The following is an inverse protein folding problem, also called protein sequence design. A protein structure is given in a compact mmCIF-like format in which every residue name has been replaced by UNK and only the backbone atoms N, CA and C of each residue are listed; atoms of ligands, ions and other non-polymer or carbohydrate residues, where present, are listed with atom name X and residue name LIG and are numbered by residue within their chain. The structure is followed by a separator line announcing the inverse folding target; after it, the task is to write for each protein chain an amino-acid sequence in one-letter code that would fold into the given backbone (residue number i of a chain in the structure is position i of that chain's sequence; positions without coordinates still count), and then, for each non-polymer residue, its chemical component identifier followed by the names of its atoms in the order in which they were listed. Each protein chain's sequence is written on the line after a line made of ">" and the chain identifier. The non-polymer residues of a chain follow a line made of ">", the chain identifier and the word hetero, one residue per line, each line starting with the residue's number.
data_IF_969349243316
#
_entry.id   IF_969349243316
#
_cell.length_a   1.000
_cell.length_b   1.000
_cell.length_c   1.000
_cell.angle_alpha   90.00
_cell.angle_beta   90.00
_cell.angle_gamma   90.00
#
_symmetry.space_group_name_H-M   'P 1'
#
loop_
_entity.id
_entity.type
_entity.pdbx_description
1 polymer ?
#
# COMPACT_ATOMS: atom_id res chain seq x y z
N UNK A 1 -2.87 -5.75 22.71
CA UNK A 1 -1.88 -4.68 22.85
C UNK A 1 -1.82 -4.53 20.97
N UNK A 2 -1.70 -3.55 20.41
CA UNK A 2 -1.85 -2.97 19.35
C UNK A 2 -0.56 -3.87 18.20
N UNK A 3 0.22 -5.06 18.97
CA UNK A 3 0.83 -5.91 17.78
C UNK A 3 0.48 -7.01 17.69
N UNK A 4 0.87 -7.56 16.36
CA UNK A 4 0.90 -9.49 16.24
C UNK A 4 2.42 -9.85 15.39
N UNK A 5 2.66 -10.87 16.24
CA UNK A 5 4.22 -11.66 15.70
C UNK A 5 4.29 -12.16 14.47
N UNK A 6 4.48 -12.05 13.57
CA UNK A 6 4.62 -13.03 12.35
C UNK A 6 6.37 -13.03 12.60
N UNK A 7 6.28 -14.52 11.66
CA UNK A 7 7.83 -15.22 11.07
C UNK A 7 8.84 -14.13 12.33
N UNK A 8 8.70 -14.02 14.29
CA UNK A 8 9.53 -13.53 14.49
C UNK A 8 9.06 -11.77 14.10
N UNK A 9 8.53 -11.37 13.65
CA UNK A 9 8.04 -10.21 13.02
C UNK A 9 6.97 -9.63 13.63
N UNK A 10 7.36 -8.21 14.68
CA UNK A 10 6.15 -7.62 15.56
C UNK A 10 5.59 -6.47 14.64
N UNK A 11 4.60 -6.62 14.12
CA UNK A 11 3.81 -5.40 13.35
C UNK A 11 3.01 -4.74 13.98
N UNK A 12 2.82 -3.57 14.08
CA UNK A 12 2.10 -2.76 14.76
C UNK A 12 1.04 -2.18 13.60
N UNK A 13 -0.30 -2.35 14.30
CA UNK A 13 -1.75 -2.10 13.63
C UNK A 13 -2.47 -0.79 14.68
N UNK A 14 -3.49 -0.18 14.21
CA UNK A 14 -4.29 0.27 14.95
C UNK A 14 -6.10 0.13 14.38
N UNK A 15 -6.64 0.28 15.00
CA UNK A 15 -8.45 0.23 14.93
C UNK A 15 -9.14 0.94 15.05
N UNK A 16 -10.13 1.41 14.32
CA UNK A 16 -10.55 3.13 14.77
C UNK A 16 -12.02 2.48 14.13
N UNK A 17 -12.66 2.91 14.61
CA UNK A 17 -14.50 2.97 14.26
C UNK A 17 -15.12 1.34 14.27
N UNK A 18 -16.37 1.28 13.92
CA UNK A 18 -16.99 0.12 13.95
C UNK A 18 -17.68 -0.25 12.53
N UNK A 19 -17.87 -1.72 12.06
CA UNK A 19 -19.27 -2.49 11.40
C UNK A 19 -17.98 -2.91 10.34
N UNK A 20 -18.26 -2.68 9.12
CA UNK A 20 -17.33 -3.55 8.23
C UNK A 20 -15.99 -3.81 8.02
N UNK A 21 -15.30 -4.61 8.12
CA UNK A 21 -13.72 -4.39 8.48
C UNK A 21 -12.95 -3.90 6.91
N UNK A 22 -12.41 -2.86 6.97
CA UNK A 22 -11.21 -2.54 6.35
C UNK A 22 -10.19 -2.00 6.58
N UNK A 23 -9.26 -3.19 5.86
CA UNK A 23 -7.74 -2.82 6.05
C UNK A 23 -6.95 -1.45 5.68
N UNK A 24 -6.09 -0.94 5.70
CA UNK A 24 -5.51 0.03 5.10
C UNK A 24 -3.98 0.02 5.20
N UNK A 25 -3.43 0.19 4.13
CA UNK A 25 -2.07 -0.06 3.64
C UNK A 25 -1.16 0.71 3.34
N UNK A 26 -0.48 1.47 3.77
CA UNK A 26 0.37 2.78 3.44
C UNK A 26 1.39 2.33 2.06
N UNK A 27 1.89 3.43 1.82
CA UNK A 27 2.82 3.16 0.48
C UNK A 27 3.89 4.00 1.24
N UNK A 28 5.48 3.40 0.37
CA UNK A 28 6.85 3.68 0.65
C UNK A 28 7.19 4.98 0.53
N UNK A 29 7.96 5.99 1.64
CA UNK A 29 7.98 5.46 2.67
C UNK A 29 7.64 6.09 3.66
N UNK A 30 6.47 5.41 4.00
CA UNK A 30 5.29 6.06 4.91
C UNK A 30 4.82 4.94 6.16
N UNK A 31 4.04 5.82 7.32
CA UNK A 31 3.11 4.76 7.78
C UNK A 31 1.51 5.06 8.05
N UNK A 32 1.07 4.10 9.53
CA UNK A 32 -0.28 4.16 8.99
C UNK A 32 -1.14 5.49 9.32
N UNK A 33 -0.35 6.55 9.90
CA UNK A 33 -0.74 7.98 9.83
C UNK A 33 -1.21 8.67 9.08
N UNK A 34 -0.50 8.83 7.78
CA UNK A 34 -0.66 8.84 6.47
C UNK A 34 -2.37 9.15 6.21
N UNK A 35 -2.94 8.13 6.36
CA UNK A 35 -4.43 7.98 6.06
C UNK A 35 -5.13 8.63 7.00
N UNK A 36 -4.95 9.60 8.55
CA UNK A 36 -4.90 10.18 9.54
C UNK A 36 -5.25 11.65 8.78
N UNK A 37 -3.34 11.81 8.35
CA UNK A 37 -3.00 13.00 7.93
C UNK A 37 -3.48 13.70 6.33
N UNK A 38 -4.25 12.88 5.80
CA UNK A 38 -5.19 12.87 4.12
C UNK A 38 -6.41 12.52 4.41
N UNK A 39 -6.84 12.73 5.55
CA UNK A 39 -8.33 12.42 5.98
C UNK A 39 -8.90 11.46 5.48
N UNK A 40 -8.13 10.33 4.94
CA UNK A 40 -8.80 8.77 4.79
C UNK A 40 -9.96 8.29 6.09
N UNK A 41 -9.22 8.12 7.28
CA UNK A 41 -10.10 7.63 8.46
C UNK A 41 -11.14 8.74 8.65
N UNK A 42 -10.93 9.75 8.65
CA UNK A 42 -12.36 10.25 9.41
C UNK A 42 -13.63 10.00 8.55
N UNK A 43 -13.49 10.21 7.34
CA UNK A 43 -14.78 9.66 6.57
C UNK A 43 -14.70 8.32 6.20
N UNK A 44 -14.07 7.34 6.37
CA UNK A 44 -13.89 5.78 6.35
C UNK A 44 -14.61 5.40 7.76
N UNK A 45 -14.37 5.63 8.64
CA UNK A 45 -14.70 5.17 10.29
C UNK A 45 -16.08 5.47 10.57
N UNK A 46 -16.61 6.27 9.39
CA UNK A 46 -18.11 6.40 10.13
C UNK A 46 -19.06 5.55 9.69
N UNK A 47 -18.63 4.30 8.73
CA UNK A 47 -19.07 3.27 8.45
C UNK A 47 -18.47 1.86 8.58
N UNK A 48 -17.06 1.71 8.50
CA UNK A 48 -15.86 0.53 8.58
C UNK A 48 -14.97 0.72 9.87
N UNK A 49 -15.21 -0.64 10.36
CA UNK A 49 -14.14 -0.63 11.12
C UNK A 49 -12.46 -0.52 10.72
N UNK A 50 -11.97 0.49 10.83
CA UNK A 50 -10.62 0.41 9.81
C UNK A 50 -9.82 0.18 10.35
N UNK A 51 -8.57 -0.88 10.01
CA UNK A 51 -7.47 -1.25 10.88
C UNK A 51 -6.63 -1.04 10.10
N UNK A 52 -5.57 -0.39 10.35
CA UNK A 52 -4.80 0.56 9.81
C UNK A 52 -3.46 0.35 10.61
N UNK A 53 -2.45 -0.72 9.29
CA UNK A 53 -1.30 -1.12 9.80
C UNK A 53 0.09 -0.46 9.28
N UNK A 54 1.30 -0.62 10.14
CA UNK A 54 2.56 -0.32 10.03
C UNK A 54 3.05 -1.08 8.99
N UNK A 55 3.35 -1.28 8.12
CA UNK A 55 4.36 -2.69 6.93
C UNK A 55 5.51 -2.97 7.67
N UNK A 56 6.13 -4.04 7.76
CA UNK A 56 7.53 -4.18 8.07
C UNK A 56 8.22 -3.18 7.75
N UNK A 57 9.39 -2.79 8.21
CA UNK A 57 10.38 -2.12 7.66
C UNK A 57 9.99 -0.37 7.86
N UNK A 58 8.75 -0.25 8.81
CA UNK A 58 8.00 1.04 8.23
C UNK A 58 7.37 1.23 10.04
N UNK A 59 7.30 2.79 10.44
CA UNK A 59 6.32 3.18 11.51
C UNK A 59 7.01 2.62 12.93
N UNK A 60 6.19 1.81 13.52
CA UNK A 60 6.57 0.86 15.33
C UNK A 60 6.42 -0.26 14.53
N UNK A 61 6.57 -0.78 13.10
CA UNK A 61 6.70 -2.63 12.96
C UNK A 61 8.11 -2.78 13.34
N UNK A 62 8.25 -4.17 13.26
CA UNK A 62 10.21 -4.32 13.26
C UNK A 62 10.73 -3.85 11.71
N UNK A 63 12.01 -3.89 11.72
CA UNK A 63 12.69 -3.07 10.53
C UNK A 63 13.57 -4.34 10.43
N UNK A 64 13.66 -5.29 9.61
CA UNK A 64 14.98 -6.36 9.55
C UNK A 64 15.23 -5.54 8.40
N UNK A 65 16.53 -6.20 8.34
CA UNK A 65 17.71 -5.32 7.33
C UNK A 65 17.79 -6.65 5.96
N UNK A 66 17.41 -7.98 6.39
CA UNK A 66 17.46 -8.95 5.52
C UNK A 66 16.46 -8.81 4.47
N UNK A 67 17.09 -8.51 2.95
CA UNK A 67 16.06 -8.49 1.82
C UNK A 67 15.31 -9.33 1.51
N UNK A 68 15.46 -10.99 2.26
CA UNK A 68 14.15 -11.65 1.69
C UNK A 68 13.23 -11.41 2.70
N UNK A 69 13.57 -10.89 3.99
CA UNK A 69 11.98 -10.78 4.92
C UNK A 69 10.93 -9.18 4.26
N UNK A 70 11.70 -9.23 3.31
CA UNK A 70 10.28 -8.43 2.02
C UNK A 70 9.74 -8.67 0.67
N UNK A 71 9.68 -10.26 0.81
CA UNK A 71 8.97 -10.39 0.39
C UNK A 71 7.91 -10.84 -0.08
N UNK A 72 6.82 -10.23 -0.78
CA UNK A 72 5.87 -9.54 -1.37
C UNK A 72 4.78 -10.65 -0.62
N UNK A 73 4.81 -12.26 -0.38
CA UNK A 73 4.40 -12.95 0.31
C UNK A 73 4.55 -12.74 1.82
N UNK A 74 5.87 -12.25 2.67
CA UNK A 74 5.72 -11.54 3.98
C UNK A 74 4.81 -11.08 4.03
N UNK A 75 4.87 -9.79 3.48
CA UNK A 75 3.80 -8.52 3.57
C UNK A 75 2.09 -8.83 3.58
N UNK A 76 2.01 -9.63 2.75
CA UNK A 76 0.90 -10.53 2.74
C UNK A 76 0.59 -11.49 4.28
N UNK A 77 1.38 -12.32 4.66
CA UNK A 77 1.12 -12.80 5.98
C UNK A 77 0.90 -12.23 6.92
N UNK A 78 1.59 -11.00 7.22
CA UNK A 78 1.96 -9.80 8.00
C UNK A 78 -0.05 -9.19 7.99
N UNK A 79 -0.68 -8.79 7.22
CA UNK A 79 -2.36 -8.88 6.76
C UNK A 79 -3.20 -9.75 7.33
N UNK A 80 -2.65 -10.95 6.81
CA UNK A 80 -3.47 -12.24 7.45
C UNK A 80 -3.26 -12.40 9.62
N UNK A 81 -2.37 -12.20 9.59
CA UNK A 81 -1.55 -12.23 11.34
C UNK A 81 -2.43 -11.54 12.08
N UNK A 82 -2.52 -9.89 11.11
CA UNK A 82 -3.09 -9.02 12.12
C UNK A 82 -5.33 -9.42 11.65
N UNK A 83 -5.70 -10.16 10.96
CA UNK A 83 -7.03 -10.36 10.92
C UNK A 83 -7.39 -11.64 11.65
N UNK A 84 -6.15 -12.15 11.87
CA UNK A 84 -6.20 -13.69 12.51
C UNK A 84 -6.26 -13.26 14.15
N UNK A 85 -5.08 -11.65 14.85
CA UNK A 85 -5.15 -11.38 15.86
C UNK A 85 -6.40 -10.64 16.09
N UNK A 86 -7.14 -10.37 15.49
CA UNK A 86 -8.52 -9.35 15.83
C UNK A 86 -9.98 -10.38 15.31
N UNK A 87 -9.87 -11.80 15.25
CA UNK A 87 -10.02 -12.59 14.72
C UNK A 87 -11.27 -12.16 13.88
N UNK A 88 -10.92 -11.81 13.18
CA UNK A 88 -11.84 -11.33 11.49
C UNK A 88 -11.70 -12.55 10.56
N UNK A 89 -12.70 -12.84 10.20
CA UNK A 89 -12.56 -13.75 9.25
C UNK A 89 -12.07 -13.18 7.65
N UNK A 90 -12.77 -11.82 7.14
CA UNK A 90 -12.72 -11.62 6.06
C UNK A 90 -12.73 -9.89 6.36
N UNK A 91 -11.86 -8.93 5.58
CA UNK A 91 -11.97 -7.70 5.28
C UNK A 91 -11.86 -7.70 4.21
N UNK A 92 -12.36 -6.15 3.67
CA UNK A 92 -11.90 -5.09 2.50
C UNK A 92 -10.79 -4.81 2.84
N UNK A 93 -9.93 -4.47 1.48
CA UNK A 93 -8.32 -3.75 1.59
C UNK A 93 -8.28 -2.64 0.74
N UNK A 94 -7.42 -1.83 1.54
CA UNK A 94 -7.09 -0.36 0.65
C UNK A 94 -5.56 -0.70 0.74
N UNK A 95 -4.60 -0.72 -0.35
CA UNK A 95 -3.48 -0.32 -0.36
C UNK A 95 -2.90 0.67 -1.27
N UNK A 96 -2.05 1.74 -0.97
CA UNK A 96 -1.49 2.65 -1.92
C UNK A 96 -0.19 2.33 -2.26
N UNK A 97 0.27 2.24 -3.86
CA UNK A 97 1.59 2.12 -3.98
C UNK A 97 2.40 0.84 -3.49
N UNK A 98 2.95 1.04 -2.47
CA UNK A 98 3.82 -0.09 -1.94
C UNK A 98 2.40 -1.16 -1.48
N UNK A 99 1.68 -0.20 -0.49
CA UNK A 99 0.39 -1.20 -0.19
C UNK A 99 -0.75 -1.65 -1.30
N UNK A 100 -0.68 -1.16 -2.47
CA UNK A 100 -0.77 -1.69 -3.79
C UNK A 100 -0.36 -2.75 -4.36
N UNK A 101 0.90 -2.94 -4.39
CA UNK A 101 1.65 -4.24 -4.03
C UNK A 101 1.01 -5.46 -3.09
N UNK A 102 0.44 -5.25 -2.16
CA UNK A 102 0.37 -5.59 -1.10
C UNK A 102 -1.02 -6.64 -1.53
N UNK A 103 -2.09 -5.32 -2.10
CA UNK A 103 -2.96 -5.77 -2.49
C UNK A 103 -3.46 -6.57 -3.69
N UNK A 104 -2.34 -6.53 -4.47
CA UNK A 104 -2.12 -7.54 -5.59
C UNK A 104 -1.32 -9.08 -5.13
N UNK A 105 -0.97 -9.06 -4.35
CA UNK A 105 -0.07 -10.02 -3.62
C UNK A 105 -1.20 -11.23 -2.84
N UNK A 106 -2.41 -10.13 -2.20
CA UNK A 106 -3.35 -10.32 -1.73
C UNK A 106 -4.54 -11.77 -2.62
N UNK A 107 -4.24 -11.14 -3.80
CA UNK A 107 -5.26 -11.98 -4.37
C UNK A 107 -4.65 -12.86 -5.10
N UNK A 108 -3.28 -13.05 -4.82
CA UNK A 108 -2.74 -14.25 -5.28
C UNK A 108 -2.52 -15.51 -3.84
N UNK A 109 -2.12 -14.76 -2.55
CA UNK A 109 -2.15 -15.88 -1.57
C UNK A 109 -2.61 -15.99 -0.82
N UNK A 110 -3.80 -15.16 -0.96
CA UNK A 110 -4.84 -15.17 0.23
C UNK A 110 -6.09 -14.35 -0.03
N UNK A 111 -6.70 -14.80 -1.36
CA UNK A 111 -8.01 -14.02 -1.44
C UNK A 111 -9.25 -14.34 -1.06
N UNK A 112 -9.00 -15.85 -0.37
CA UNK A 112 -9.91 -15.95 0.91
C UNK A 112 -10.57 -15.46 2.19
N UNK A 113 -9.50 -14.54 2.10
CA UNK A 113 -9.21 -13.77 3.36
C UNK A 113 -9.71 -12.14 3.09
N UNK A 114 -10.23 -11.77 2.09
CA UNK A 114 -10.67 -10.16 1.58
C UNK A 114 -12.02 -10.43 1.37
N UNK A 115 -12.43 -9.62 1.39
CA UNK A 115 -14.20 -8.82 0.41
C UNK A 115 -13.70 -8.94 -0.75
N UNK A 116 -12.80 -7.48 -1.01
CA UNK A 116 -12.92 -6.94 -2.19
C UNK A 116 -11.03 -5.99 -2.14
N UNK A 117 -10.35 -6.01 -2.89
CA UNK A 117 -9.23 -5.31 -3.37
C UNK A 117 -8.97 -3.97 -3.63
N UNK A 118 -8.89 -2.91 -3.10
CA UNK A 118 -8.53 -1.51 -3.44
C UNK A 118 -7.71 -1.12 -3.82
N UNK A 119 -6.45 -0.92 -5.19
CA UNK A 119 -5.51 -0.73 -5.20
C UNK A 119 -5.13 0.56 -5.98
N UNK A 120 -4.63 1.35 -5.34
CA UNK A 120 -4.12 2.81 -5.79
C UNK A 120 -2.81 3.10 -5.96
N UNK A 121 -2.45 3.78 -7.21
CA UNK A 121 -1.00 3.73 -7.39
C UNK A 121 -0.26 2.95 -7.99
N UNK A 122 -0.99 1.46 -8.31
CA UNK A 122 -0.17 0.54 -8.59
C UNK A 122 -0.76 -0.12 -9.69
N UNK A 123 0.12 -1.27 -10.18
CA UNK A 123 0.14 -2.22 -11.46
C UNK A 123 0.93 -3.27 -11.78
N UNK A 124 0.57 -4.09 -12.32
CA UNK A 124 1.57 -5.74 -12.49
C UNK A 124 2.01 -5.27 -13.39
N UNK A 125 3.45 -4.99 -13.89
CA UNK A 125 4.05 -5.27 -15.02
C UNK A 125 4.37 -6.88 -15.75
N UNK A 126 4.67 -7.32 -17.03
CA UNK A 126 5.15 -8.63 -16.99
C UNK A 126 6.11 -9.20 -16.80
N UNK A 127 7.44 -8.30 -16.48
CA UNK A 127 8.92 -8.43 -15.87
C UNK A 127 9.38 -7.03 -15.06
N UNK A 128 10.31 -6.83 -14.84
CA UNK A 128 11.39 -5.56 -14.52
C UNK A 128 12.03 -5.12 -15.28
N UNK A 129 10.79 -4.43 -16.02
CA UNK A 129 10.89 -3.04 -16.85
C UNK A 129 12.66 -2.77 -16.48
N UNK A 130 13.07 -2.21 -17.48
CA UNK A 130 14.27 -1.35 -16.85
C UNK A 130 14.03 0.19 -16.07
N UNK A 131 13.16 0.62 -16.52
CA UNK A 131 12.50 1.81 -15.72
C UNK A 131 11.61 1.26 -14.35
N UNK A 132 12.13 0.11 -14.00
CA UNK A 132 11.48 -0.60 -12.59
C UNK A 132 12.70 -0.46 -11.40
N UNK A 133 13.64 -0.83 -12.71
CA UNK A 133 15.08 -1.21 -12.07
C UNK A 133 15.83 0.18 -11.25
N UNK A 134 15.31 0.85 -12.71
CA UNK A 134 15.68 1.87 -12.04
C UNK A 134 15.70 2.86 -11.45
N UNK A 135 13.93 3.03 -10.93
CA UNK A 135 13.37 3.19 -10.10
C UNK A 135 13.41 2.53 -8.54
N UNK A 136 14.10 1.62 -8.51
CA UNK A 136 14.90 0.99 -7.59
C UNK A 136 15.52 1.11 -7.10
N UNK A 137 16.53 1.55 -7.95
CA UNK A 137 18.72 1.88 -7.45
C UNK A 137 18.14 3.33 -7.43
N UNK A 138 17.47 4.44 -7.59
CA UNK A 138 17.19 5.65 -7.77
C UNK A 138 16.97 5.72 -5.74
N UNK A 139 16.20 4.97 -5.76
CA UNK A 139 15.47 5.13 -4.52
C UNK A 139 16.41 4.34 -3.09
N UNK A 140 17.24 3.16 -3.59
CA UNK A 140 18.14 2.72 -2.71
C UNK A 140 19.36 3.77 -2.41
N UNK A 141 19.69 4.31 -4.03
CA UNK A 141 20.67 5.86 -3.65
C UNK A 141 20.06 6.57 -2.65
N UNK A 142 19.10 7.40 -3.14
CA UNK A 142 17.97 8.51 -2.28
C UNK A 142 18.62 7.87 -0.75
N UNK A 143 17.83 6.66 -0.42
CA UNK A 143 17.93 6.09 0.96
C UNK A 143 19.51 6.30 1.48
N UNK A 144 20.16 5.90 0.49
CA UNK A 144 21.86 6.20 0.76
C UNK A 144 22.12 7.22 1.34
N UNK A 145 21.77 8.57 0.64
CA UNK A 145 21.71 10.03 1.17
C UNK A 145 21.30 10.41 2.67
N UNK A 146 20.34 9.13 3.36
CA UNK A 146 20.02 9.43 4.78
C UNK A 146 18.65 9.79 4.33
N UNK A 147 17.95 9.83 5.54
CA UNK A 147 16.36 10.37 5.44
C UNK A 147 16.43 12.41 5.19
N UNK A 148 16.98 12.58 5.24
CA UNK A 148 16.96 13.94 5.26
C UNK A 148 16.84 14.32 3.52
N UNK A 149 17.65 13.85 2.83
CA UNK A 149 17.49 13.53 1.26
C UNK A 149 15.84 12.73 0.85
N UNK A 150 15.41 12.70 1.38
CA UNK A 150 14.08 11.66 1.22
C UNK A 150 13.28 12.87 1.73
N UNK A 151 13.37 14.06 2.80
CA UNK A 151 11.97 14.98 3.24
C UNK A 151 12.53 15.97 2.16
N UNK A 152 13.74 16.65 1.85
CA UNK A 152 14.40 17.54 0.72
C UNK A 152 12.98 17.13 -0.44
N UNK A 153 13.43 15.93 -0.93
CA UNK A 153 12.86 14.91 -1.96
C UNK A 153 11.14 15.50 -2.08
N UNK A 154 10.77 15.03 -0.41
CA UNK A 154 8.82 15.26 -0.59
C UNK A 154 8.62 16.65 -0.69
N UNK A 155 9.29 17.66 0.31
CA UNK A 155 9.23 19.12 0.34
C UNK A 155 9.13 19.90 -0.77
N UNK A 156 10.51 19.14 -1.75
CA UNK A 156 10.08 19.84 -3.25
C UNK A 156 9.00 19.56 -4.25
N UNK A 157 8.40 18.14 -3.62
CA UNK A 157 7.36 17.66 -4.46
C UNK A 157 6.06 18.08 -4.07
N UNK A 158 5.57 19.01 -3.26
CA UNK A 158 4.98 19.46 -2.46
C UNK A 158 4.48 18.27 -1.42
N UNK A 159 5.31 17.83 -0.52
CA UNK A 159 4.70 16.24 0.18
C UNK A 159 4.94 16.36 1.53
N UNK A 160 5.66 17.25 2.09
CA UNK A 160 5.82 17.36 3.68
C UNK A 160 5.48 18.60 3.99
N UNK A 161 4.51 18.26 4.12
CA UNK A 161 3.93 19.98 4.50
C UNK A 161 3.76 20.54 6.24
N UNK A 162 3.73 18.94 7.28
CA UNK A 162 4.06 19.47 8.53
C UNK A 162 5.28 18.87 9.33
N UNK A 163 5.47 19.71 10.38
CA UNK A 163 6.59 18.91 11.36
C UNK A 163 6.60 17.59 11.60
N UNK A 164 5.21 17.22 11.92
CA UNK A 164 4.98 15.84 12.32
C UNK A 164 4.94 14.59 11.14
N UNK A 165 4.91 15.03 9.75
CA UNK A 165 4.91 14.62 8.93
C UNK A 165 6.76 14.47 8.69
N UNK A 166 7.61 15.44 8.64
CA UNK A 166 8.65 15.61 8.99
C UNK A 166 9.43 14.49 9.67
N UNK A 167 8.80 14.74 11.32
CA UNK A 167 9.45 13.61 12.35
C UNK A 167 9.37 12.07 12.09
N UNK A 168 8.11 11.97 11.43
CA UNK A 168 7.60 10.86 10.85
C UNK A 168 8.43 10.18 9.86
N UNK A 169 8.53 10.48 8.78
CA UNK A 169 9.71 10.18 7.43
C UNK A 169 11.33 10.36 7.95
N UNK A 170 12.06 11.53 9.12
CA UNK A 170 12.95 11.00 9.67
C UNK A 170 13.40 9.91 10.79
N UNK A 171 12.39 9.34 11.04
CA UNK A 171 12.31 8.10 11.86
C UNK A 171 12.28 6.45 10.86
N UNK A 172 12.00 6.82 9.98
CA UNK A 172 12.39 5.58 8.93
C UNK A 172 14.11 4.99 9.35
N UNK A 173 13.96 3.59 9.03
CA UNK A 173 14.97 2.95 8.57
C UNK A 173 15.85 2.98 7.38
N UNK A 174 16.87 3.51 7.02
CA UNK A 174 17.41 3.82 5.78
C UNK A 174 17.73 2.38 5.65
N UNK A 175 18.28 1.10 6.18
CA UNK A 175 18.95 -0.09 6.14
C UNK A 175 17.64 -0.81 5.27
N UNK A 176 16.63 -1.03 6.61
CA UNK A 176 14.84 -1.46 6.20
C UNK A 176 14.61 -1.17 4.61
N UNK A 177 14.41 -0.01 4.40
CA UNK A 177 14.16 0.52 2.94
C UNK A 177 14.94 0.39 1.91
N UNK A 178 16.19 0.58 2.01
CA UNK A 178 17.14 -0.23 1.01
C UNK A 178 16.86 -1.99 0.77
N UNK A 179 16.78 -2.74 2.03
CA UNK A 179 16.15 -3.87 2.09
C UNK A 179 15.18 -4.29 1.45
N UNK A 180 14.39 -3.81 1.19
CA UNK A 180 12.71 -3.64 0.65
C UNK A 180 13.13 -3.21 -0.96
N UNK A 181 13.83 -2.26 -1.22
CA UNK A 181 14.03 -1.81 -2.35
C UNK A 181 15.00 -2.75 -3.37
N UNK A 182 15.38 -3.78 -2.50
CA UNK A 182 16.45 -4.84 -3.08
C UNK A 182 16.16 -6.21 -3.27
N UNK A 183 14.48 -6.30 -2.64
CA UNK A 183 13.85 -7.17 -3.37
C UNK A 183 13.67 -7.84 -5.19
N UNK A 184 14.06 -8.96 -5.27
CA UNK A 184 13.98 -9.33 -6.86
C UNK A 184 13.18 -10.50 -6.73
N UNK A 185 11.75 -10.05 -7.16
CA UNK A 185 10.68 -11.36 -6.96
C UNK A 185 9.82 -11.38 -8.56
N UNK A 186 10.57 -12.64 -9.69
CA UNK A 186 9.33 -12.93 -10.69
C UNK A 186 8.46 -13.94 -10.25
N UNK A 187 7.27 -13.38 -9.53
CA UNK A 187 6.55 -14.16 -9.62
C UNK A 187 5.09 -14.07 -10.78
N UNK A 188 5.26 -14.89 -11.51
CA UNK A 188 4.04 -15.29 -12.52
C UNK A 188 2.70 -14.34 -12.37
N UNK A 189 2.78 -13.46 -11.83
CA UNK A 189 1.56 -13.14 -11.14
C UNK A 189 0.26 -12.88 -12.11
N UNK A 190 1.06 -12.14 -13.29
CA UNK A 190 0.25 -11.60 -14.38
C UNK A 190 -0.73 -12.88 -14.71
N UNK A 191 -0.50 -14.17 -15.01
CA UNK A 191 -0.69 -15.34 -15.86
C UNK A 191 -2.49 -15.45 -14.39
N UNK A 192 -1.90 -15.30 -13.17
CA UNK A 192 -3.15 -15.23 -12.48
C UNK A 192 -4.12 -14.65 -12.43
N UNK A 193 -3.65 -13.01 -13.04
CA UNK A 193 -4.66 -12.44 -12.68
C UNK A 193 -6.21 -12.93 -12.82
N UNK A 194 -5.99 -13.06 -14.30
CA UNK A 194 -7.84 -13.81 -14.90
C UNK A 194 -8.34 -14.38 -14.07
N UNK A 195 -8.00 -15.43 -13.32
CA UNK A 195 -8.73 -16.35 -12.33
C UNK A 195 -8.86 -15.64 -10.99
N UNK A 196 -8.38 -14.36 -10.86
CA UNK A 196 -9.17 -13.66 -9.61
C UNK A 196 -10.40 -13.25 -9.49
N UNK A 197 -11.44 -13.53 -9.15
CA UNK A 197 -12.61 -13.38 -8.73
C UNK A 197 -12.82 -12.28 -7.57
N UNK A 198 -12.00 -11.80 -7.04
CA UNK A 198 -12.12 -10.59 -5.61
C UNK A 198 -12.48 -9.64 -6.88
N UNK A 199 -14.04 -8.60 -6.67
CA UNK A 199 -14.11 -7.50 -6.59
C UNK A 199 -13.06 -6.95 -6.75
N UNK A 200 -12.48 -5.96 -7.43
CA UNK A 200 -11.35 -4.80 -7.31
C UNK A 200 -11.19 -3.64 -8.06
N UNK A 201 -10.65 -2.71 -7.09
CA UNK A 201 -11.27 -1.10 -8.13
C UNK A 201 -9.19 -0.39 -7.73
N UNK A 202 -8.94 -0.26 -9.19
CA UNK A 202 -8.11 0.51 -9.08
C UNK A 202 -8.35 1.74 -9.60
N UNK A 203 -7.52 2.91 -9.29
CA UNK A 203 -7.25 3.99 -9.31
C UNK A 203 -5.96 4.56 -9.08
N UNK A 204 -5.77 5.82 -10.56
CA UNK A 204 -4.53 6.05 -10.24
C UNK A 204 -4.47 7.75 -11.25
N UNK A 205 -3.54 8.54 -10.84
CA UNK A 205 -3.84 9.47 -11.49
C UNK A 205 -3.15 9.51 -12.93
N UNK A 206 -3.81 10.69 -13.70
CA UNK A 206 -3.55 10.43 -15.33
C UNK A 206 -1.88 11.01 -15.50
N UNK A 207 -1.46 11.60 -14.32
CA UNK A 207 0.38 11.50 -14.45
C UNK A 207 1.23 11.26 -14.03
N UNK A 208 0.52 9.96 -13.31
CA UNK A 208 0.90 9.04 -12.19
C UNK A 208 2.38 7.87 -13.29
N UNK A 209 3.26 7.71 -13.19
CA UNK A 209 3.77 6.74 -13.90
C UNK A 209 3.67 5.39 -14.08
N UNK A 210 2.34 4.90 -13.17
CA UNK A 210 1.77 3.81 -12.36
C UNK A 210 0.34 3.61 -13.11
N UNK A 211 -0.28 4.71 -13.74
CA UNK A 211 -1.24 5.12 -14.60
C UNK A 211 -1.63 3.77 -15.26
N UNK A 212 -0.87 4.13 -16.55
CA UNK A 212 -1.20 2.92 -17.64
C UNK A 212 -1.01 1.20 -17.42
N UNK A 213 -0.33 0.86 -16.49
CA UNK A 213 -0.12 0.04 -16.23
C UNK A 213 -1.37 -0.58 -14.83
N UNK A 214 -1.66 0.41 -13.99
CA UNK A 214 -2.61 0.20 -13.20
C UNK A 214 -4.13 -0.38 -14.25
N UNK A 215 -4.04 0.48 -15.36
CA UNK A 215 -5.48 -0.03 -16.02
C UNK A 215 -5.41 -1.64 -16.82
N UNK A 216 -4.31 -1.33 -17.42
CA UNK A 216 -3.91 -2.78 -18.26
C UNK A 216 -4.21 -3.96 -17.07
N UNK A 217 -3.77 -3.45 -15.97
CA UNK A 217 -3.91 -4.64 -14.77
C UNK A 217 -5.41 -4.61 -14.25
N UNK A 218 -5.87 -3.57 -14.38
CA UNK A 218 -7.80 -3.74 -13.99
C UNK A 218 -8.68 -4.65 -14.55
N UNK A 219 -7.85 -4.19 -16.43
CA UNK A 219 -8.14 -5.05 -17.66
C UNK A 219 -8.29 -6.21 -17.57
N UNK A 220 -7.30 -7.26 -17.07
CA UNK A 220 -7.05 -8.76 -16.74
C UNK A 220 -7.89 -9.09 -15.71
N UNK A 221 -8.81 -8.62 -14.98
CA UNK A 221 -9.09 -9.00 -13.97
C UNK A 221 -10.69 -8.85 -14.15
N UNK A 222 -11.82 -9.86 -13.73
CA UNK A 222 -13.09 -10.23 -14.39
C UNK A 222 -13.78 -9.01 -13.76
N UNK A 223 -13.70 -8.81 -12.56
CA UNK A 223 -14.36 -8.18 -11.81
C UNK A 223 -13.49 -6.78 -11.24
N UNK A 224 -12.89 -6.35 -12.05
CA UNK A 224 -12.15 -5.20 -11.65
C UNK A 224 -12.72 -3.36 -12.59
N UNK A 225 -12.52 -2.90 -11.39
CA UNK A 225 -13.13 -1.21 -12.44
C UNK A 225 -11.67 -0.50 -12.12
N UNK A 226 -11.34 0.43 -13.10
CA UNK A 226 -9.97 1.52 -13.17
C UNK A 226 -10.95 2.84 -13.23
N UNK A 227 -10.24 3.63 -12.40
CA UNK A 227 -11.03 5.46 -12.22
C UNK A 227 -9.34 5.83 -12.80
N UNK A 228 -9.73 6.57 -13.52
CA UNK A 228 -8.37 7.52 -13.98
C UNK A 228 -8.59 9.14 -13.53
N UNK A 229 -7.93 9.46 -12.56
CA UNK A 229 -7.61 11.11 -11.54
C UNK A 229 -7.20 11.93 -12.31
N UNK A 230 -8.15 12.94 -12.87
CA UNK A 230 -7.23 13.92 -14.29
C UNK A 230 -6.38 15.21 -13.38
N UNK A 231 -5.34 15.16 -13.88
CA UNK A 231 -4.41 16.43 -13.40
C UNK A 231 -3.22 15.75 -12.63
N UNK A 232 -3.88 14.53 -11.76
CA UNK A 232 -2.22 13.80 -10.48
C UNK A 232 -1.88 12.85 -10.80
N UNK A 233 0.06 13.26 -10.44
CA UNK A 233 0.69 12.77 -10.34
C UNK A 233 0.23 11.66 -9.03
N UNK A 234 1.48 10.64 -8.90
CA UNK A 234 1.40 9.69 -7.53
C UNK A 234 1.15 10.33 -6.65
N UNK A 235 1.90 10.88 -6.14
CA UNK A 235 1.90 11.40 -4.82
C UNK A 235 0.74 12.87 -3.94
N UNK A 236 0.25 13.38 -5.91
CA UNK A 236 -0.83 13.91 -5.60
C UNK A 236 -2.16 13.03 -5.69
N UNK A 237 -2.36 12.11 -6.37
CA UNK A 237 -3.48 11.34 -6.02
C UNK A 237 -4.05 10.39 -4.08
N UNK A 238 -2.74 10.58 -3.88
CA UNK A 238 -2.67 9.80 -2.31
C UNK A 238 -3.20 10.93 -1.89
N UNK A 239 -2.55 12.32 -1.99
CA UNK A 239 -3.21 13.13 -0.83
C UNK A 239 -4.57 13.29 -1.05
N UNK A 240 -4.78 13.78 -1.97
CA UNK A 240 -6.61 13.92 -2.79
C UNK A 240 -7.49 13.26 -2.16
N UNK A 241 -7.72 12.92 -1.01
CA UNK A 241 -8.52 11.67 -0.40
C UNK A 241 -10.03 12.46 -0.77
N UNK A 242 -10.30 13.70 -1.42
CA UNK A 242 -11.43 14.05 -1.68
C UNK A 242 -12.41 13.49 -3.10
N UNK A 243 -10.86 13.44 -3.63
CA UNK A 243 -11.19 12.61 -4.91
C UNK A 243 -11.25 11.65 -4.94
N UNK A 244 -10.34 11.08 -4.01
CA UNK A 244 -10.04 9.40 -4.72
C UNK A 244 -11.70 8.67 -3.47
N UNK A 245 -12.06 9.21 -2.42
CA UNK A 245 -12.91 8.35 -1.19
C UNK A 245 -14.51 8.54 -1.80
N UNK A 246 -15.20 9.15 -3.02
CA UNK A 246 -16.22 9.10 -3.52
C UNK A 246 -16.22 8.01 -4.33
N UNK A 247 -15.45 7.67 -5.24
CA UNK A 247 -15.18 5.99 -6.12
C UNK A 247 -14.96 4.93 -4.81
N UNK A 248 -14.17 5.30 -3.75
CA UNK A 248 -13.28 3.94 -3.05
C UNK A 248 -15.09 3.79 -2.27
N UNK A 249 -16.14 4.95 -1.73
CA UNK A 249 -17.23 4.30 -1.19
C UNK A 249 -17.87 3.81 -1.53
N UNK A 250 -18.07 4.44 -3.46
CA UNK A 250 -19.06 3.88 -4.19
C UNK A 250 -18.90 2.25 -4.26
N UNK A 251 -17.40 2.17 -4.88
CA UNK A 251 -17.01 0.36 -4.77
C UNK A 251 -17.58 -0.30 -3.62
N UNK A 252 -17.09 0.13 -2.21
CA UNK A 252 -17.73 -0.44 -1.13
C UNK A 252 -18.91 -1.13 -0.80
N UNK A 253 -19.95 -0.10 -1.32
CA UNK A 253 -21.44 -0.46 -1.44
C UNK A 253 -21.66 -1.09 -2.80
N UNK A 254 -21.25 -1.55 -3.55
CA UNK A 254 -21.73 -2.46 -4.26
C UNK A 254 -21.03 -3.78 -4.67
N UNK A 255 -20.17 -4.03 -3.48
CA UNK A 255 -19.16 -5.21 -3.12
C UNK A 255 -19.86 -5.89 -1.84
#
# INVERSE_FOLDING_TARGET
>A
MPFVENDDINIYYEVEGEGVPLMLHHGLPGNLKLFRHFNYTERLRQKYQLILIDARGHGRSDKPHEVDAYRLKNFVNDTVAVLDDLGIEKSHFLGYSMGGSVGLGIGVYSPNRFKSLIIGGMGMAETDSEEKIKRSQDLIELFREGMEAVVAMFERSGGVSSPELREDTMRNDPEALIALCSVREHIGFRDLLPSLELPCLFYAGDQDYYHQISKETAELIPKARFVSLPGLGHLGTFRQSDLVLPHVLRFLVDV
#
